data_IF_996324898295
#
_entry.id   IF_996324898295
#
_cell.length_a   1.000
_cell.length_b   1.000
_cell.length_c   1.000
_cell.angle_alpha   90.00
_cell.angle_beta   90.00
_cell.angle_gamma   90.00
#
_symmetry.space_group_name_H-M   'P 1'
#
loop_
_entity.id
_entity.type
_entity.pdbx_description
1 polymer ?
#
# COMPACT_ATOMS: atom_id res chain seq x y z
N UNK A 1 -30.37 12.62 -64.43
CA UNK A 1 -28.89 11.37 -63.46
C UNK A 1 -28.36 12.33 -63.03
N UNK A 2 -28.05 12.74 -61.39
CA UNK A 2 -27.67 13.55 -60.87
C UNK A 2 -26.87 12.77 -59.40
N UNK A 3 -25.84 13.12 -59.71
CA UNK A 3 -24.68 12.88 -58.89
C UNK A 3 -24.47 13.97 -57.61
N UNK A 4 -24.56 13.18 -56.56
CA UNK A 4 -25.03 13.50 -55.47
C UNK A 4 -22.82 13.90 -54.65
N UNK A 5 -22.87 15.24 -54.70
CA UNK A 5 -21.36 15.62 -54.03
C UNK A 5 -21.33 14.85 -52.82
N UNK A 6 -20.30 14.20 -52.64
CA UNK A 6 -19.64 13.48 -51.60
C UNK A 6 -19.67 14.30 -50.10
N UNK A 7 -20.17 13.73 -49.23
CA UNK A 7 -20.28 14.48 -47.72
C UNK A 7 -18.60 14.36 -47.11
N UNK A 8 -18.19 15.25 -45.88
CA UNK A 8 -17.05 15.46 -45.57
C UNK A 8 -16.34 13.75 -44.95
N UNK A 9 -15.70 13.30 -45.39
CA UNK A 9 -14.92 12.40 -44.45
C UNK A 9 -14.61 12.51 -43.23
N UNK A 10 -15.37 11.96 -42.69
CA UNK A 10 -15.24 11.71 -41.26
C UNK A 10 -13.76 11.08 -40.69
N UNK A 11 -12.67 10.81 -41.11
CA UNK A 11 -11.87 10.13 -41.10
C UNK A 11 -10.63 11.00 -40.28
N UNK A 12 -10.97 11.77 -39.40
CA UNK A 12 -10.05 12.33 -38.79
C UNK A 12 -10.03 11.93 -37.25
N UNK A 13 -10.27 10.59 -36.69
CA UNK A 13 -10.40 10.19 -35.43
C UNK A 13 -9.35 9.80 -34.39
N UNK A 14 -8.65 10.60 -33.99
CA UNK A 14 -7.79 10.49 -32.90
C UNK A 14 -6.74 9.43 -33.12
N UNK A 15 -5.78 9.69 -33.85
CA UNK A 15 -4.38 9.01 -33.84
C UNK A 15 -3.33 9.98 -32.95
N UNK A 16 -3.66 11.01 -32.02
CA UNK A 16 -2.64 11.48 -31.41
C UNK A 16 -1.74 10.46 -30.50
N UNK A 17 -0.78 10.09 -30.58
CA UNK A 17 -0.21 9.38 -29.94
C UNK A 17 0.51 10.36 -28.70
N UNK A 18 -0.53 9.06 -27.27
CA UNK A 18 -0.30 9.56 -25.88
C UNK A 18 1.26 10.35 -25.77
N UNK A 19 1.22 11.80 -26.21
CA UNK A 19 2.56 12.15 -25.74
C UNK A 19 2.59 12.05 -23.96
N UNK A 20 3.18 10.57 -23.30
CA UNK A 20 3.25 10.55 -21.93
C UNK A 20 4.27 11.73 -21.70
N UNK A 21 4.20 12.60 -20.50
CA UNK A 21 4.76 13.59 -20.46
C UNK A 21 6.04 12.94 -19.58
N UNK A 22 7.16 13.39 -20.00
CA UNK A 22 8.31 13.28 -19.55
C UNK A 22 8.55 13.58 -17.87
N UNK A 23 9.14 12.77 -16.82
CA UNK A 23 8.86 13.06 -15.43
C UNK A 23 9.41 14.41 -15.10
N UNK A 24 10.73 15.50 -15.77
CA UNK A 24 11.04 16.77 -15.70
C UNK A 24 10.35 17.38 -15.87
N UNK A 25 9.30 17.35 -16.39
CA UNK A 25 8.03 18.24 -16.67
C UNK A 25 7.20 18.04 -15.73
N UNK A 26 7.07 16.96 -14.47
CA UNK A 26 6.08 16.60 -13.76
C UNK A 26 6.72 16.80 -12.61
N UNK A 27 7.14 17.74 -11.91
CA UNK A 27 7.87 17.53 -10.68
C UNK A 27 7.36 16.98 -9.45
N UNK A 28 6.20 17.58 -9.15
CA UNK A 28 5.47 16.35 -8.37
C UNK A 28 5.37 14.76 -7.67
N UNK A 29 5.05 14.37 -9.71
CA UNK A 29 5.64 12.76 -9.79
C UNK A 29 6.79 12.18 -8.36
N UNK A 30 7.54 12.88 -8.55
CA UNK A 30 8.86 12.61 -7.51
C UNK A 30 8.38 12.58 -6.17
N UNK A 31 8.00 12.80 -5.59
CA UNK A 31 7.10 13.23 -4.19
C UNK A 31 6.30 11.73 -4.13
N UNK A 32 5.43 11.48 -5.36
CA UNK A 32 4.85 10.17 -5.32
C UNK A 32 5.85 8.54 -5.37
N UNK A 33 6.51 8.92 -6.13
CA UNK A 33 8.21 7.94 -6.34
C UNK A 33 9.01 7.82 -5.09
N UNK A 34 8.98 8.65 -4.47
CA UNK A 34 9.82 8.52 -3.14
C UNK A 34 8.60 7.99 -2.23
N UNK A 35 7.44 8.53 -2.04
CA UNK A 35 6.58 8.29 -1.52
C UNK A 35 6.23 6.67 -1.10
N UNK A 36 5.95 6.35 -2.17
CA UNK A 36 5.91 5.12 -2.50
C UNK A 36 6.64 3.92 -2.38
N UNK A 37 7.98 4.72 -2.84
CA UNK A 37 9.35 3.52 -2.80
C UNK A 37 9.64 3.29 -1.26
N UNK A 38 9.70 4.44 0.01
CA UNK A 38 10.14 4.06 0.97
C UNK A 38 8.51 3.30 1.98
N UNK A 39 7.27 3.38 1.41
CA UNK A 39 6.29 2.62 1.33
C UNK A 39 6.74 0.93 1.50
N UNK A 40 7.11 1.26 -0.17
CA UNK A 40 7.47 -0.38 -0.53
C UNK A 40 8.48 -0.72 0.60
N UNK A 41 9.62 -0.04 0.68
CA UNK A 41 10.63 -0.71 1.72
C UNK A 41 10.01 -1.29 2.86
N UNK A 42 9.22 -0.25 3.76
CA UNK A 42 8.92 -0.27 4.95
C UNK A 42 7.91 -1.60 5.08
N UNK A 43 6.83 -1.69 4.10
CA UNK A 43 5.92 -2.77 4.43
C UNK A 43 7.26 -4.06 3.69
N UNK A 44 7.82 -3.94 2.82
CA UNK A 44 8.29 -5.33 2.47
C UNK A 44 9.60 -5.71 3.68
N UNK A 45 10.29 -4.98 4.56
CA UNK A 45 11.15 -4.96 5.16
C UNK A 45 10.25 -5.08 6.71
N UNK A 46 9.86 -4.22 7.14
CA UNK A 46 8.84 -4.78 8.46
C UNK A 46 8.20 -5.38 8.67
N UNK A 47 7.00 -5.16 7.99
CA UNK A 47 5.30 -6.36 7.42
C UNK A 47 6.12 -7.31 7.53
N UNK A 48 6.89 -7.76 6.80
CA UNK A 48 7.09 -9.57 6.58
C UNK A 48 8.01 -9.84 8.00
N UNK A 49 8.62 -9.44 9.05
CA UNK A 49 8.76 -9.53 10.02
C UNK A 49 7.85 -10.09 10.93
N UNK A 50 6.30 -9.59 10.68
CA UNK A 50 5.25 -9.86 11.19
C UNK A 50 4.11 -11.29 10.64
N UNK A 51 4.94 -11.46 9.57
CA UNK A 51 4.50 -12.63 8.90
C UNK A 51 4.52 -13.85 9.74
N UNK A 52 5.03 -14.22 10.75
CA UNK A 52 5.55 -16.00 10.74
C UNK A 52 5.93 -15.98 12.90
N UNK A 53 5.36 -14.82 12.95
CA UNK A 53 5.24 -14.94 14.21
C UNK A 53 5.45 -13.30 15.29
N UNK A 54 5.20 -13.13 16.57
CA UNK A 54 5.37 -12.15 17.97
C UNK A 54 6.89 -11.42 17.33
N UNK A 55 6.80 -10.41 17.41
CA UNK A 55 8.12 -9.37 18.19
C UNK A 55 9.13 -10.12 18.97
N UNK A 56 9.97 -10.02 18.92
CA UNK A 56 10.91 -10.88 20.29
C UNK A 56 12.55 -10.50 20.19
N UNK A 57 12.61 -9.49 21.12
CA UNK A 57 13.65 -9.41 21.81
C UNK A 57 15.34 -10.04 21.38
N UNK A 58 15.05 -11.62 21.64
CA UNK A 58 16.15 -12.60 21.10
C UNK A 58 16.00 -13.16 19.75
N UNK A 59 15.09 -12.47 19.12
CA UNK A 59 14.75 -12.68 17.74
C UNK A 59 16.37 -13.17 16.83
N UNK A 60 16.77 -13.44 16.35
CA UNK A 60 17.94 -13.90 15.09
C UNK A 60 17.79 -13.09 13.38
N UNK A 61 16.14 -12.26 13.63
CA UNK A 61 15.93 -11.18 12.60
C UNK A 61 16.41 -10.03 13.30
N UNK A 62 17.53 -9.23 12.94
CA UNK A 62 17.78 -7.98 13.49
C UNK A 62 16.51 -6.77 13.35
N UNK A 63 15.31 -7.01 11.79
CA UNK A 63 14.46 -6.50 12.04
C UNK A 63 13.17 -6.87 13.14
N UNK A 64 12.99 -7.91 13.57
CA UNK A 64 12.02 -8.17 14.34
C UNK A 64 12.56 -7.39 15.89
N UNK A 65 13.92 -7.48 16.20
CA UNK A 65 14.16 -6.91 17.28
C UNK A 65 13.71 -5.40 17.11
N UNK A 66 14.31 -4.93 16.23
CA UNK A 66 14.10 -3.72 15.64
C UNK A 66 12.80 -2.78 16.09
N UNK A 67 11.90 -3.74 15.64
CA UNK A 67 10.19 -3.70 15.69
C UNK A 67 10.03 -4.08 17.49
N UNK A 68 10.12 -4.66 18.10
CA UNK A 68 10.03 -4.91 19.21
C UNK A 68 10.59 -4.05 20.12
N UNK A 69 11.81 -3.22 19.95
CA UNK A 69 12.40 -1.66 20.54
C UNK A 69 11.35 -0.94 20.52
N UNK A 70 10.61 -0.59 18.85
CA UNK A 70 9.75 0.54 17.84
C UNK A 70 8.48 0.25 18.99
N UNK A 71 7.87 -0.96 18.96
CA UNK A 71 6.00 -1.24 19.41
C UNK A 71 6.36 -1.33 20.69
N UNK A 72 7.78 -1.80 21.45
CA UNK A 72 8.26 -2.12 22.72
C UNK A 72 6.47 -1.71 23.80
N UNK A 73 6.36 -0.90 23.39
CA UNK A 73 4.64 0.04 24.37
C UNK A 73 3.88 0.91 23.73
N UNK A 74 4.37 0.64 22.30
CA UNK A 74 3.42 1.91 21.34
C UNK A 74 2.39 1.60 20.79
N UNK A 75 2.26 0.23 20.44
CA UNK A 75 1.33 -1.05 19.74
C UNK A 75 1.02 -2.60 20.37
N UNK A 76 0.08 -2.39 21.63
CA UNK A 76 0.12 -3.88 21.82
C UNK A 76 -0.88 -4.70 21.42
N UNK A 77 -1.62 -4.35 20.23
CA UNK A 77 -2.06 -5.12 19.16
C UNK A 77 -0.90 -6.04 18.65
N UNK A 78 -0.21 -4.75 17.77
CA UNK A 78 1.24 -5.43 17.05
C UNK A 78 1.86 -6.23 17.89
N UNK A 79 2.12 -5.99 19.27
CA UNK A 79 2.89 -7.27 19.97
C UNK A 79 2.16 -8.51 19.73
N UNK A 80 0.93 -8.18 20.22
CA UNK A 80 0.39 -9.72 20.29
C UNK A 80 0.25 -10.26 19.10
N UNK A 81 0.55 -9.59 17.60
CA UNK A 81 0.60 -10.17 16.66
C UNK A 81 -0.72 -11.36 16.41
N UNK A 82 -1.60 -10.98 16.07
CA UNK A 82 -2.90 -12.32 16.25
C UNK A 82 -2.86 -12.57 14.82
N UNK A 83 -3.80 -13.51 14.28
CA UNK A 83 -3.97 -13.95 12.75
C UNK A 83 -4.33 -12.90 11.95
N UNK A 84 -4.92 -12.30 12.56
CA UNK A 84 -6.10 -10.95 11.56
C UNK A 84 -4.89 -9.90 11.39
N UNK A 85 -4.10 -9.79 12.09
CA UNK A 85 -2.89 -9.06 11.91
C UNK A 85 -1.70 -9.44 11.42
N UNK A 86 -1.44 -10.93 11.53
CA UNK A 86 -0.30 -11.78 10.47
C UNK A 86 -0.96 -11.81 9.08
N UNK A 87 -2.49 -11.56 8.89
CA UNK A 87 -2.66 -11.63 7.68
C UNK A 87 -2.71 -10.92 7.00
N UNK A 88 -3.36 -9.18 7.65
CA UNK A 88 -3.65 -8.18 7.17
C UNK A 88 -2.23 -7.10 7.18
N UNK A 89 -1.14 -7.30 8.07
CA UNK A 89 -0.07 -6.33 8.06
C UNK A 89 1.00 -6.81 8.00
N UNK A 90 0.96 -8.17 8.21
CA UNK A 90 2.27 -9.13 7.69
C UNK A 90 2.38 -9.63 6.03
N UNK A 91 1.33 -10.16 5.98
CA UNK A 91 0.89 -10.93 4.36
C UNK A 91 0.31 -9.90 3.18
N UNK A 92 -0.55 -8.80 3.66
CA UNK A 92 -1.48 -8.39 2.71
C UNK A 92 -0.45 -7.13 2.58
N UNK A 93 -0.05 -6.19 3.35
CA UNK A 93 0.70 -5.01 3.49
C UNK A 93 2.19 -5.13 3.18
N UNK A 94 2.77 -6.22 3.51
CA UNK A 94 4.12 -7.15 2.67
C UNK A 94 4.05 -7.26 1.22
N UNK A 95 3.32 -8.22 0.67
CA UNK A 95 3.38 -8.85 -0.20
C UNK A 95 2.36 -7.59 -1.44
N UNK A 96 1.40 -7.87 -0.86
CA UNK A 96 0.67 -7.25 -2.21
C UNK A 96 0.84 -5.89 -2.29
N UNK A 97 0.53 -4.90 -1.01
CA UNK A 97 0.94 -3.74 -0.93
C UNK A 97 2.29 -3.19 -1.25
N UNK A 98 3.22 -3.95 -0.14
CA UNK A 98 4.70 -3.90 -0.73
C UNK A 98 5.18 -3.56 -2.38
N UNK A 99 4.46 -4.89 -2.93
CA UNK A 99 4.67 -5.33 -4.37
C UNK A 99 4.10 -3.84 -5.44
N UNK A 100 2.75 -3.68 -5.18
CA UNK A 100 2.05 -2.97 -5.91
C UNK A 100 2.76 -1.39 -5.55
N UNK A 101 3.11 -1.23 -4.81
CA UNK A 101 3.84 -0.05 -4.53
C UNK A 101 5.01 -0.09 -5.46
N UNK A 102 5.82 -0.84 -5.46
CA UNK A 102 7.43 -1.08 -6.44
C UNK A 102 6.94 -0.56 -7.98
N UNK A 103 5.52 -1.30 -8.63
CA UNK A 103 4.79 -1.14 -9.76
C UNK A 103 4.19 0.01 -9.47
N UNK A 104 4.34 0.54 -8.32
CA UNK A 104 4.03 2.33 -8.98
C UNK A 104 4.61 3.06 -9.13
N UNK A 105 6.00 3.31 -8.35
CA UNK A 105 7.22 3.96 -8.24
C UNK A 105 8.10 3.16 -9.82
N UNK A 106 7.59 1.76 -10.35
CA UNK A 106 8.50 1.73 -11.80
C UNK A 106 7.16 2.73 -12.69
N UNK A 107 5.67 2.21 -12.58
CA UNK A 107 4.84 3.03 -13.74
C UNK A 107 4.85 4.63 -13.61
N UNK A 108 5.16 5.12 -12.78
CA UNK A 108 5.56 7.00 -12.23
C UNK A 108 6.21 7.13 -12.79
N UNK A 109 7.80 6.57 -12.51
CA UNK A 109 9.13 6.89 -13.56
C UNK A 109 9.07 6.21 -15.37
N UNK A 110 8.14 5.92 -15.47
CA UNK A 110 7.65 5.63 -17.13
C UNK A 110 6.51 6.57 -17.51
N UNK A 111 6.07 7.57 -16.74
CA UNK A 111 5.25 8.29 -17.16
C UNK A 111 4.44 8.52 -17.51
N UNK A 112 3.49 6.52 -17.34
CA UNK A 112 1.95 5.93 -17.48
C UNK A 112 1.02 6.55 -16.79
N UNK A 113 0.17 6.93 -17.78
CA UNK A 113 -0.92 7.51 -16.96
C UNK A 113 -2.14 6.52 -16.41
N UNK A 114 -2.09 5.32 -17.22
CA UNK A 114 -3.16 4.09 -16.57
C UNK A 114 -2.99 3.86 -14.99
N UNK A 115 -2.10 4.22 -14.70
CA UNK A 115 -1.76 3.92 -13.33
C UNK A 115 -2.57 4.53 -12.50
N UNK A 116 -3.49 5.76 -12.31
CA UNK A 116 -3.86 6.44 -11.61
C UNK A 116 -5.07 6.08 -11.22
N UNK A 117 -5.75 5.24 -11.50
CA UNK A 117 -6.87 4.15 -11.07
C UNK A 117 -6.86 3.95 -10.22
N UNK A 118 -5.45 2.32 -10.91
CA UNK A 118 -5.46 1.65 -9.63
C UNK A 118 -4.57 2.40 -8.49
N UNK A 119 -4.09 3.45 -8.98
CA UNK A 119 -3.66 3.94 -7.14
C UNK A 119 -4.49 4.82 -6.24
N UNK A 120 -5.65 5.22 -6.87
CA UNK A 120 -6.84 5.54 -6.32
C UNK A 120 -7.14 4.43 -5.37
N UNK A 121 -7.76 3.54 -6.19
CA UNK A 121 -8.53 2.02 -5.45
C UNK A 121 -7.37 1.66 -4.64
N UNK A 122 -5.93 1.64 -4.51
CA UNK A 122 -4.91 1.00 -3.82
C UNK A 122 -5.08 1.97 -2.63
N UNK A 123 -4.72 3.28 -3.26
CA UNK A 123 -4.89 4.57 -1.52
C UNK A 123 -6.10 4.07 -0.99
N UNK A 124 -7.31 3.81 -1.12
CA UNK A 124 -8.79 3.73 -0.92
C UNK A 124 -8.84 1.98 0.17
N UNK A 125 -7.84 0.99 -0.14
CA UNK A 125 -7.99 0.28 0.31
C UNK A 125 -6.76 0.06 1.71
N UNK A 126 -5.85 0.97 1.28
CA UNK A 126 -4.75 1.30 2.73
C UNK A 126 -5.46 1.57 3.69
N UNK A 127 -6.47 2.87 3.37
CA UNK A 127 -7.39 3.89 4.12
C UNK A 127 -8.86 2.99 4.88
N UNK A 128 -9.03 1.90 4.34
CA UNK A 128 -10.12 0.90 4.92
C UNK A 128 -9.20 0.14 5.66
N UNK A 129 -8.06 -0.95 5.28
CA UNK A 129 -7.57 -1.64 6.07
C UNK A 129 -7.18 -0.63 7.14
N UNK A 130 -5.93 0.11 7.30
CA UNK A 130 -5.75 1.36 8.28
C UNK A 130 -7.10 1.53 9.42
N UNK A 131 -8.04 1.74 8.51
CA UNK A 131 -9.77 2.34 9.41
C UNK A 131 -9.73 1.29 10.56
N UNK A 132 -9.79 -0.42 9.78
CA UNK A 132 -10.14 -1.77 10.51
C UNK A 132 -8.91 -1.84 11.55
N UNK A 133 -7.65 -1.70 11.62
CA UNK A 133 -7.03 -1.95 12.19
C UNK A 133 -6.88 -0.95 13.68
N UNK A 134 -7.30 0.57 13.50
CA UNK A 134 -7.37 1.34 14.12
C UNK A 134 -8.72 0.92 15.18
N UNK A 135 -9.55 0.73 14.72
CA UNK A 135 -10.66 0.13 15.04
C UNK A 135 -10.62 -0.77 16.35
N UNK A 136 -10.38 -2.11 15.80
CA UNK A 136 -9.72 -2.91 16.51
C UNK A 136 -8.75 -2.68 18.02
N UNK A 137 -7.61 -2.08 17.41
CA UNK A 137 -6.73 -0.72 18.45
C UNK A 137 -7.90 -0.30 20.05
N UNK A 138 -8.74 0.65 19.04
CA UNK A 138 -8.92 1.45 20.03
C UNK A 138 -10.06 1.59 20.57
N UNK A 139 -11.18 0.80 19.85
CA UNK A 139 -12.38 -0.23 20.71
C UNK A 139 -11.96 -0.97 21.53
N UNK A 140 -11.18 -1.53 22.26
CA UNK A 140 -10.40 -2.42 22.54
C UNK A 140 -10.70 -3.71 22.57
N UNK A 141 -11.61 -4.35 20.85
CA UNK A 141 -11.99 -5.76 19.82
C UNK A 141 -10.78 -6.32 20.07
N UNK A 142 -9.39 -6.25 20.50
CA UNK A 142 -8.05 -7.01 20.39
C UNK A 142 -8.78 -8.24 20.75
N UNK A 143 -9.24 -8.41 21.77
CA UNK A 143 -9.37 -9.80 22.77
C UNK A 143 -10.46 -10.70 21.83
N UNK A 144 -10.98 -10.37 21.25
CA UNK A 144 -11.76 -11.16 20.16
C UNK A 144 -11.28 -11.88 19.21
N UNK A 145 -9.36 -11.42 19.03
CA UNK A 145 -8.74 -11.86 17.99
C UNK A 145 -7.66 -12.16 18.71
N UNK A 146 -7.47 -11.87 20.31
CA UNK A 146 -6.44 -12.14 20.75
C UNK A 146 -6.81 -12.95 22.19
N UNK A 147 -7.29 -13.68 22.90
CA UNK A 147 -8.09 -13.82 24.16
C UNK A 147 -7.00 -13.99 25.31
N UNK A 148 -5.71 -13.75 25.05
CA UNK A 148 -4.69 -13.70 25.67
C UNK A 148 -4.48 -12.01 26.24
N UNK A 149 -4.90 -11.08 25.37
CA UNK A 149 -4.76 -9.82 25.32
C UNK A 149 -4.45 -9.10 26.78
N UNK A 150 -3.84 -8.37 26.81
CA UNK A 150 -3.56 -7.33 28.18
C UNK A 150 -4.69 -6.51 28.10
N UNK A 151 -6.09 -6.77 29.38
CA UNK A 151 -7.03 -5.56 29.15
C UNK A 151 -6.38 -4.41 30.10
N UNK A 152 -6.87 -3.38 29.50
CA UNK A 152 -6.83 -1.89 30.18
C UNK A 152 -7.60 -2.28 31.71
N UNK A 153 -7.22 -2.06 32.69
CA UNK A 153 -8.25 -2.02 33.75
C UNK A 153 -9.07 -1.10 33.87
N UNK A 154 -10.34 -1.56 34.16
CA UNK A 154 -11.71 -1.05 34.15
C UNK A 154 -11.27 0.45 35.15
#
# INVERSE_FOLDING_TARGET
>A
MTTRPAGPDHTGRHDAPSLSIPLRERRYDWFFVVAFTTFACTSLVIDTANMFGRPNPHSHNPVARLLYAQIGGADPLMMANPRFVQLSVGFVSALLFGGFYLVLSYTFIRGREWIRLPAIFGAGMVVRATGLYLTVLLLGDAPLFCPSYPQPEA
#
